data_IF_846919072093
#
_entry.id   IF_846919072093
#
_cell.length_a   1.000
_cell.length_b   1.000
_cell.length_c   1.000
_cell.angle_alpha   90.00
_cell.angle_beta   90.00
_cell.angle_gamma   90.00
#
_symmetry.space_group_name_H-M   'P 1'
#
loop_
_entity.id
_entity.type
_entity.pdbx_description
1 polymer ?
#
# COMPACT_ATOMS: atom_id res chain seq x y z
N UNK A 1 29.66 -3.40 6.30
CA UNK A 1 28.86 -3.46 5.19
C UNK A 1 28.09 -2.44 6.14
N UNK A 2 28.29 -0.91 5.85
CA UNK A 2 27.07 0.27 5.92
C UNK A 2 25.76 -0.38 5.84
N UNK A 3 24.68 -0.81 6.85
CA UNK A 3 23.29 -1.15 6.73
C UNK A 3 22.57 0.09 6.08
N UNK A 4 22.40 -0.02 4.49
CA UNK A 4 21.40 0.63 3.98
C UNK A 4 20.28 1.54 4.38
N UNK A 5 19.45 2.21 4.77
CA UNK A 5 18.88 2.99 5.70
C UNK A 5 17.27 2.79 5.34
N UNK A 6 16.79 1.49 5.56
CA UNK A 6 15.32 1.09 5.23
C UNK A 6 14.58 2.35 4.68
N UNK A 7 13.33 1.61 3.51
CA UNK A 7 12.59 1.75 2.78
C UNK A 7 11.36 2.78 3.69
N UNK A 8 10.98 1.78 4.82
CA UNK A 8 10.06 2.41 5.67
C UNK A 8 11.17 1.96 7.07
N UNK A 9 10.41 2.92 7.95
CA UNK A 9 10.56 2.50 9.87
C UNK A 9 9.84 3.53 10.27
N UNK A 10 9.40 2.33 11.07
CA UNK A 10 8.58 2.85 12.39
C UNK A 10 9.05 3.21 13.70
N UNK A 11 8.64 4.03 14.76
CA UNK A 11 9.59 3.98 15.63
C UNK A 11 8.50 4.67 16.71
N UNK A 12 8.48 3.56 17.75
CA UNK A 12 7.25 3.87 19.23
C UNK A 12 6.18 4.39 18.46
N UNK A 13 5.42 4.05 17.45
CA UNK A 13 4.54 4.42 16.34
C UNK A 13 2.88 4.10 17.53
N UNK A 14 2.20 4.85 17.53
CA UNK A 14 0.86 4.42 18.65
C UNK A 14 -0.21 5.06 17.24
N UNK A 15 -1.01 4.40 17.29
CA UNK A 15 -2.65 5.25 17.06
C UNK A 15 -4.18 4.69 17.65
N UNK A 16 -4.35 5.69 18.48
CA UNK A 16 -5.78 5.65 19.31
C UNK A 16 -6.72 6.32 18.34
N UNK A 17 -7.97 5.83 18.08
CA UNK A 17 -9.19 6.72 17.94
C UNK A 17 -10.00 7.11 19.95
N UNK A 18 -10.68 8.23 19.56
CA UNK A 18 -11.37 8.40 20.16
C UNK A 18 -12.61 7.45 20.27
N UNK A 19 -13.42 7.41 21.15
CA UNK A 19 -14.80 6.42 21.25
C UNK A 19 -15.72 7.68 21.81
N UNK A 20 -15.61 8.77 22.39
CA UNK A 20 -16.06 9.88 23.55
C UNK A 20 -16.05 9.04 24.61
N UNK A 21 -16.73 10.03 25.73
CA UNK A 21 -16.49 10.22 27.15
C UNK A 21 -15.36 10.29 27.62
N UNK A 22 -13.91 10.63 26.74
CA UNK A 22 -13.08 10.87 27.24
C UNK A 22 -12.06 9.11 26.93
N UNK A 23 -12.70 8.51 26.20
CA UNK A 23 -12.09 6.78 26.05
C UNK A 23 -11.73 7.14 24.50
N UNK A 24 -10.12 6.08 24.58
CA UNK A 24 -9.84 6.12 23.30
C UNK A 24 -9.83 4.88 22.85
N UNK A 25 -9.69 3.85 22.06
CA UNK A 25 -9.46 2.51 21.49
C UNK A 25 -8.03 2.59 20.65
N UNK A 26 -6.49 2.14 21.76
CA UNK A 26 -5.73 2.22 20.91
C UNK A 26 -5.67 0.95 20.08
N UNK A 27 -5.23 1.18 18.59
CA UNK A 27 -5.57 0.23 17.72
C UNK A 27 -4.29 -0.43 17.02
N UNK A 28 -3.29 0.44 17.70
CA UNK A 28 -1.88 0.11 16.70
C UNK A 28 -0.60 0.86 18.01
N UNK A 29 0.17 -0.20 18.47
CA UNK A 29 1.09 0.04 20.02
C UNK A 29 2.31 -0.81 19.08
N UNK A 30 3.48 -0.23 18.08
CA UNK A 30 4.31 -0.79 17.16
C UNK A 30 5.92 -0.23 18.19
N UNK A 31 6.27 -1.05 18.88
CA UNK A 31 7.74 -0.68 19.11
C UNK A 31 8.94 -0.28 18.03
N UNK A 32 8.80 -1.13 17.18
CA UNK A 32 9.96 -0.66 15.89
C UNK A 32 9.32 -1.77 14.69
N UNK A 33 8.97 -1.09 13.39
CA UNK A 33 9.29 -1.87 12.33
C UNK A 33 9.78 -1.13 11.08
N UNK A 34 10.87 -2.18 10.58
CA UNK A 34 11.73 -1.46 9.39
C UNK A 34 11.69 -2.38 8.17
N UNK A 35 11.46 -2.35 7.03
CA UNK A 35 11.12 -2.74 5.90
C UNK A 35 12.31 -2.53 4.86
N UNK A 36 13.35 -3.38 4.71
CA UNK A 36 14.27 -3.28 4.10
C UNK A 36 14.26 -2.62 2.32
N UNK A 37 15.27 -1.53 1.59
CA UNK A 37 14.70 -1.62 0.30
C UNK A 37 14.76 -3.02 -0.48
N UNK A 38 13.63 -3.04 -1.15
CA UNK A 38 13.48 -3.88 -1.96
C UNK A 38 13.10 -5.38 -1.53
N UNK A 39 12.77 -4.66 -0.56
CA UNK A 39 12.07 -6.02 0.30
C UNK A 39 10.63 -6.55 -0.25
N UNK A 40 10.14 -7.72 0.01
CA UNK A 40 8.77 -8.03 -0.39
C UNK A 40 8.51 -8.88 0.96
N UNK A 41 7.24 -8.16 1.15
CA UNK A 41 7.06 -8.70 3.01
C UNK A 41 5.21 -8.44 2.86
N UNK A 42 5.21 -9.78 3.47
CA UNK A 42 3.74 -9.97 3.87
C UNK A 42 3.20 -9.74 5.07
N UNK A 43 2.26 -9.07 5.08
CA UNK A 43 1.34 -8.58 6.62
C UNK A 43 0.38 -9.76 6.96
N UNK A 44 0.32 -10.47 7.39
CA UNK A 44 -0.97 -11.59 8.28
C UNK A 44 -1.22 -11.36 9.62
N UNK A 45 -2.38 -11.09 10.06
CA UNK A 45 -3.49 -10.94 11.22
C UNK A 45 -4.51 -10.90 10.96
N UNK A 46 -5.34 -11.01 12.20
CA UNK A 46 -6.71 -11.49 12.35
C UNK A 46 -7.59 -10.03 11.76
N UNK A 47 -8.71 -10.13 11.39
CA UNK A 47 -9.48 -8.97 11.22
C UNK A 47 -9.43 -7.86 12.34
N UNK A 48 -9.81 -6.98 12.04
CA UNK A 48 -9.14 -5.44 13.07
C UNK A 48 -7.88 -5.46 13.64
N UNK A 49 -7.12 -5.88 13.55
CA UNK A 49 -5.84 -6.36 13.97
C UNK A 49 -4.92 -5.22 14.23
N UNK A 50 -5.73 -4.02 13.17
CA UNK A 50 -4.90 -2.63 12.60
C UNK A 50 -4.11 -2.71 11.37
N UNK A 51 -4.55 -3.66 10.32
CA UNK A 51 -3.49 -3.83 9.13
C UNK A 51 -4.04 -2.63 8.54
N UNK A 52 -4.70 -2.59 8.03
CA UNK A 52 -5.43 -0.96 7.02
C UNK A 52 -4.99 0.10 7.85
N UNK A 53 -5.01 0.00 9.13
CA UNK A 53 -4.51 1.13 9.67
C UNK A 53 -2.85 1.69 9.77
N UNK A 54 -2.24 0.31 9.90
CA UNK A 54 -0.53 0.77 9.44
C UNK A 54 -0.47 0.92 7.87
N UNK A 55 -1.22 0.56 7.20
CA UNK A 55 -0.77 0.96 6.10
C UNK A 55 -1.27 2.48 6.00
N UNK A 56 -2.49 2.50 6.39
CA UNK A 56 -2.84 4.42 6.07
C UNK A 56 -1.78 5.01 7.25
N UNK A 57 -1.00 4.78 8.07
CA UNK A 57 -0.23 5.53 8.63
C UNK A 57 0.97 5.75 7.97
N UNK A 58 1.57 4.29 7.10
CA UNK A 58 2.89 4.27 6.37
C UNK A 58 2.73 4.82 4.96
N UNK A 59 1.26 5.02 4.50
CA UNK A 59 1.12 6.02 3.32
C UNK A 59 0.70 7.76 3.14
N UNK A 60 1.06 8.00 4.96
CA UNK A 60 1.06 9.34 5.20
C UNK A 60 -0.49 10.00 5.12
N UNK A 61 -1.94 8.72 4.66
CA UNK A 61 -3.33 8.96 5.07
C UNK A 61 -3.76 9.93 5.86
N UNK A 62 -3.03 9.05 7.52
CA UNK A 62 -3.59 9.11 8.79
C UNK A 62 -2.34 9.66 9.95
N UNK A 63 -2.22 10.36 10.60
CA UNK A 63 -0.66 10.24 11.39
C UNK A 63 -1.02 9.85 12.77
N UNK A 64 -0.22 8.81 13.58
CA UNK A 64 0.37 8.46 14.81
C UNK A 64 -0.33 9.63 15.61
N UNK A 65 -0.91 9.06 16.68
CA UNK A 65 -0.74 9.75 17.77
C UNK A 65 0.30 9.53 18.37
N UNK A 66 1.41 8.93 18.22
CA UNK A 66 2.76 9.34 18.63
C UNK A 66 3.80 8.48 17.85
N UNK A 67 4.91 8.64 18.14
CA UNK A 67 6.05 8.09 17.56
C UNK A 67 6.46 8.80 16.18
N UNK A 68 7.16 7.82 14.98
CA UNK A 68 7.79 8.59 13.98
C UNK A 68 7.70 7.52 13.09
N UNK A 69 7.32 7.85 11.78
CA UNK A 69 7.37 7.30 10.59
C UNK A 69 8.24 8.13 9.62
N UNK A 70 9.12 7.11 9.13
CA UNK A 70 10.41 7.42 8.03
C UNK A 70 9.84 6.90 6.25
N UNK A 71 9.70 7.21 5.73
CA UNK A 71 9.60 6.91 4.15
C UNK A 71 10.89 7.54 3.49
N UNK A 72 11.43 6.04 3.19
CA UNK A 72 12.80 6.53 2.26
C UNK A 72 13.53 7.96 2.69
N UNK A 73 13.64 7.64 4.34
CA UNK A 73 14.35 8.30 4.81
C UNK A 73 13.58 9.74 5.68
N UNK A 74 12.70 9.93 4.91
CA UNK A 74 11.69 11.03 4.81
C UNK A 74 10.96 10.93 6.14
N UNK A 75 11.17 11.66 7.58
CA UNK A 75 9.50 11.88 8.29
C UNK A 75 8.30 12.43 7.63
N UNK A 76 7.27 11.17 8.16
CA UNK A 76 6.07 11.88 7.50
C UNK A 76 5.10 12.64 9.00
N UNK A 77 5.57 12.78 9.71
CA UNK A 77 4.77 13.12 11.00
C UNK A 77 4.95 14.98 11.10
N UNK A 78 6.22 15.17 10.94
CA UNK A 78 6.47 16.86 10.88
C UNK A 78 5.77 17.33 10.09
N UNK A 79 5.75 16.83 8.28
CA UNK A 79 5.32 17.23 7.00
C UNK A 79 3.45 17.83 7.30
N UNK A 80 3.10 19.26 6.75
CA UNK A 80 1.91 19.28 6.41
C UNK A 80 1.13 18.69 5.71
N UNK A 81 0.16 18.43 5.33
CA UNK A 81 -0.53 17.96 4.54
C UNK A 81 -0.33 17.61 2.58
N UNK A 82 0.21 19.08 2.47
CA UNK A 82 0.29 19.29 1.25
C UNK A 82 1.95 18.77 0.83
N UNK A 83 2.77 18.62 2.13
CA UNK A 83 4.01 17.70 1.70
C UNK A 83 3.62 16.48 1.99
N UNK A 84 2.90 15.69 2.54
CA UNK A 84 2.59 14.29 2.94
C UNK A 84 1.76 13.91 1.35
N UNK A 85 1.03 14.78 0.35
CA UNK A 85 0.07 14.11 -0.30
C UNK A 85 1.37 14.79 -1.46
N UNK A 86 2.21 15.17 -1.40
CA UNK A 86 3.01 14.97 -2.42
C UNK A 86 4.28 14.05 -2.70
N UNK A 87 4.75 13.56 -1.21
CA UNK A 87 5.34 12.93 -1.16
C UNK A 87 4.77 10.95 -1.69
N UNK A 88 3.59 10.60 -0.96
CA UNK A 88 2.58 9.84 -1.15
C UNK A 88 2.92 9.81 -2.52
N UNK A 89 2.44 10.71 -3.51
CA UNK A 89 2.42 10.53 -4.86
C UNK A 89 3.41 9.98 -5.51
N UNK A 90 4.69 10.66 -4.96
CA UNK A 90 5.90 10.44 -5.69
C UNK A 90 6.14 8.95 -5.35
N UNK A 91 6.39 9.12 -4.22
CA UNK A 91 6.95 7.70 -3.39
C UNK A 91 6.48 5.97 -2.94
N UNK A 92 4.90 6.70 -2.88
CA UNK A 92 4.17 5.26 -2.63
C UNK A 92 3.08 5.02 -3.43
N UNK A 93 3.37 3.66 -4.21
CA UNK A 93 1.92 3.21 -4.99
C UNK A 93 1.30 2.35 -3.55
N UNK A 94 -0.16 2.99 -3.42
CA UNK A 94 -1.34 1.97 -3.29
C UNK A 94 -2.39 1.49 -4.04
N UNK A 95 -2.35 -0.09 -3.34
CA UNK A 95 -3.58 -1.09 -4.11
C UNK A 95 -4.42 -0.97 -2.84
N UNK A 96 -5.57 -0.33 -2.67
CA UNK A 96 -6.95 -0.35 -2.46
C UNK A 96 -7.32 -2.03 -1.92
N UNK A 97 -8.28 -2.60 -1.34
CA UNK A 97 -9.01 -3.36 -1.23
C UNK A 97 -10.05 -3.49 -2.14
N UNK A 98 -10.55 -2.20 -2.41
CA UNK A 98 -11.61 -1.50 -3.40
C UNK A 98 -10.88 -1.08 -4.25
N UNK A 99 -11.23 -1.25 -5.49
CA UNK A 99 -10.45 -1.09 -6.70
C UNK A 99 -10.21 0.66 -6.65
N UNK A 100 -11.53 1.65 -6.19
CA UNK A 100 -11.38 3.24 -6.19
C UNK A 100 -10.58 3.43 -7.73
N UNK A 101 -11.43 2.71 -8.82
CA UNK A 101 -11.42 3.50 -9.95
C UNK A 101 -12.34 4.64 -10.33
N UNK A 102 -11.76 5.47 -11.09
CA UNK A 102 -12.86 6.40 -11.45
C UNK A 102 -13.47 5.97 -13.00
N UNK A 103 -14.86 5.84 -12.36
CA UNK A 103 -15.79 5.20 -13.31
C UNK A 103 -16.00 6.39 -14.45
N UNK A 104 -16.01 7.14 -14.82
CA UNK A 104 -15.96 7.92 -16.07
C UNK A 104 -14.70 7.64 -16.59
N UNK A 105 -13.82 7.55 -16.33
CA UNK A 105 -12.35 7.48 -16.97
C UNK A 105 -11.96 6.03 -17.36
N UNK A 106 -11.02 5.58 -18.49
CA UNK A 106 -10.75 4.30 -19.24
C UNK A 106 -9.19 3.75 -18.23
N UNK A 107 -9.05 2.83 -18.46
CA UNK A 107 -7.97 1.99 -17.85
C UNK A 107 -6.99 2.51 -17.58
N UNK A 108 -6.79 3.25 -19.32
CA UNK A 108 -5.28 4.08 -19.27
C UNK A 108 -5.30 5.52 -18.82
N UNK A 109 -6.56 6.19 -18.89
CA UNK A 109 -7.10 7.31 -18.28
C UNK A 109 -6.68 7.42 -16.77
N UNK A 110 -6.97 6.08 -16.00
CA UNK A 110 -7.27 6.24 -14.67
C UNK A 110 -5.50 5.66 -14.26
N UNK A 111 -4.49 5.36 -15.02
CA UNK A 111 -3.41 5.08 -14.51
C UNK A 111 -2.55 6.42 -14.83
N UNK A 112 -2.92 6.94 -16.28
CA UNK A 112 -2.35 8.27 -16.12
C UNK A 112 -2.50 9.44 -15.14
N UNK A 113 -4.11 9.35 -14.56
CA UNK A 113 -4.05 10.43 -13.62
C UNK A 113 -3.05 10.35 -12.28
N UNK A 114 -1.92 8.89 -12.04
CA UNK A 114 -1.32 8.72 -10.81
C UNK A 114 -0.22 9.94 -11.45
N UNK A 115 0.16 9.74 -12.60
CA UNK A 115 1.78 10.80 -13.14
C UNK A 115 0.81 11.99 -13.34
N UNK A 116 -0.30 12.66 -13.16
CA UNK A 116 -0.49 13.76 -13.42
C UNK A 116 -0.65 14.41 -12.31
N UNK A 117 -0.92 13.68 -11.16
CA UNK A 117 -0.84 14.42 -9.77
C UNK A 117 0.72 14.34 -8.96
N UNK A 118 1.21 13.08 -9.45
CA UNK A 118 2.84 13.36 -8.51
C UNK A 118 3.83 14.31 -9.47
N UNK A 119 3.34 14.21 -10.93
CA UNK A 119 4.42 15.52 -11.53
C UNK A 119 5.49 15.16 -11.75
N UNK A 120 5.79 13.76 -11.76
CA UNK A 120 7.12 12.97 -12.08
C UNK A 120 7.66 12.65 -13.04
N UNK A 121 6.75 12.23 -13.93
CA UNK A 121 6.76 11.78 -15.04
C UNK A 121 6.45 13.01 -16.13
N UNK A 122 7.47 13.31 -17.23
CA UNK A 122 6.94 14.27 -18.29
C UNK A 122 5.34 13.81 -19.12
N UNK A 123 4.98 14.77 -19.13
CA UNK A 123 3.58 14.63 -19.34
C UNK A 123 3.25 13.83 -21.01
N UNK A 124 4.31 14.24 -22.09
CA UNK A 124 4.52 13.55 -23.46
C UNK A 124 4.94 11.94 -23.09
N UNK A 125 5.56 11.37 -21.60
CA UNK A 125 6.07 10.38 -21.62
C UNK A 125 4.49 9.50 -20.74
N UNK A 126 3.76 9.74 -20.22
CA UNK A 126 2.54 9.53 -19.49
C UNK A 126 2.26 8.49 -20.10
N UNK A 127 1.27 8.49 -21.35
CA UNK A 127 0.77 7.87 -21.98
C UNK A 127 1.26 6.32 -22.15
N UNK A 128 2.44 6.82 -22.99
CA UNK A 128 3.43 5.30 -23.52
C UNK A 128 3.43 4.43 -22.54
N UNK A 129 4.17 5.31 -20.95
CA UNK A 129 4.15 4.42 -19.28
C UNK A 129 2.73 4.19 -19.44
N UNK A 130 2.02 4.43 -19.22
CA UNK A 130 0.87 3.89 -19.01
C UNK A 130 0.30 2.70 -20.14
N UNK A 131 0.42 2.62 -20.97
CA UNK A 131 0.29 1.49 -22.15
C UNK A 131 1.26 0.46 -21.52
N UNK A 132 2.74 0.26 -21.32
CA UNK A 132 3.21 -0.27 -21.06
C UNK A 132 3.48 -1.15 -19.55
N UNK A 133 2.63 -0.24 -18.78
CA UNK A 133 2.37 -0.80 -17.07
C UNK A 133 1.45 -2.05 -17.67
N UNK A 134 0.41 -1.12 -18.15
CA UNK A 134 -0.78 -1.94 -18.42
C UNK A 134 -0.61 -3.46 -19.17
N UNK A 135 -0.01 -3.29 -20.33
CA UNK A 135 0.68 -4.50 -20.98
C UNK A 135 1.46 -5.66 -20.48
N UNK A 136 2.05 -5.17 -19.53
CA UNK A 136 2.72 -6.33 -18.44
C UNK A 136 2.09 -6.71 -17.25
N UNK A 137 0.83 -6.29 -17.30
CA UNK A 137 -0.59 -6.50 -16.71
C UNK A 137 -1.25 -7.19 -16.79
N UNK A 138 -1.01 -7.51 -18.74
CA UNK A 138 -1.60 -8.57 -19.43
C UNK A 138 -3.27 -7.76 -20.10
N UNK A 139 -3.34 -6.51 -20.15
CA UNK A 139 -4.04 -5.32 -20.26
C UNK A 139 -4.37 -4.64 -21.63
N UNK A 140 -3.10 -5.03 -22.18
CA UNK A 140 -3.06 -4.50 -23.62
C UNK A 140 -4.21 -4.44 -24.43
N UNK A 141 -4.85 -5.00 -24.56
CA UNK A 141 -6.60 -4.93 -25.49
C UNK A 141 -7.54 -4.50 -24.72
N UNK A 142 -7.43 -3.58 -23.16
CA UNK A 142 -8.80 -3.08 -22.19
C UNK A 142 -8.10 -1.43 -22.43
N UNK A 143 -6.93 -1.37 -23.15
CA UNK A 143 -6.77 0.25 -22.71
C UNK A 143 -7.87 1.18 -22.39
N UNK A 144 -9.31 1.66 -23.50
CA UNK A 144 -10.04 2.13 -23.70
C UNK A 144 -11.23 1.55 -22.72
N UNK A 145 -11.09 0.60 -22.40
CA UNK A 145 -12.32 0.05 -21.56
C UNK A 145 -12.50 1.10 -20.08
N UNK A 146 -13.64 1.18 -19.82
CA UNK A 146 -14.05 1.90 -18.47
C UNK A 146 -14.18 0.63 -17.69
N UNK A 147 -14.06 1.12 -15.66
CA UNK A 147 -14.13 -0.11 -15.27
C UNK A 147 -15.60 -1.01 -15.24
N UNK A 148 -16.31 -0.46 -15.51
CA UNK A 148 -17.78 -1.00 -15.90
C UNK A 148 -17.35 -2.33 -16.91
N UNK A 149 -16.93 -2.37 -17.53
CA UNK A 149 -16.32 -3.03 -18.93
C UNK A 149 -15.40 -3.98 -18.84
N UNK A 150 -15.24 -4.00 -17.45
CA UNK A 150 -13.74 -4.76 -16.95
C UNK A 150 -14.56 -5.58 -15.91
N UNK A 151 -13.91 -6.58 -16.15
CA UNK A 151 -13.79 -7.78 -14.71
C UNK A 151 -13.45 -7.64 -13.74
N UNK A 152 -13.76 -8.01 -12.27
CA UNK A 152 -13.00 -7.84 -11.08
C UNK A 152 -11.43 -7.34 -11.00
N UNK A 153 -11.15 -9.16 -11.86
CA UNK A 153 -9.44 -9.13 -11.86
C UNK A 153 -8.80 -8.17 -12.98
N UNK A 154 -9.61 -7.71 -14.05
CA UNK A 154 -9.04 -6.49 -14.63
C UNK A 154 -9.15 -5.22 -14.12
N UNK A 155 -9.97 -4.81 -13.22
CA UNK A 155 -10.23 -3.47 -12.71
C UNK A 155 -8.90 -3.70 -11.65
N UNK A 156 -9.22 -5.18 -10.95
CA UNK A 156 -7.52 -5.06 -9.93
C UNK A 156 -6.15 -4.63 -9.75
N UNK A 157 -6.12 -5.25 -11.71
CA UNK A 157 -4.49 -5.37 -12.62
C UNK A 157 -4.72 -3.68 -13.09
N UNK A 158 -5.83 -2.86 -13.65
CA UNK A 158 -5.58 -1.57 -13.39
C UNK A 158 -5.53 -0.48 -12.76
N UNK A 159 -5.68 -1.37 -10.72
CA UNK A 159 -5.51 -0.51 -10.16
C UNK A 159 -3.63 -0.76 -9.66
N UNK A 160 -3.58 -1.87 -9.72
CA UNK A 160 -1.78 -2.14 -9.91
C UNK A 160 -1.50 -1.45 -10.65
N UNK A 161 -1.78 -1.05 -11.92
CA UNK A 161 -1.07 -0.24 -12.81
C UNK A 161 -1.15 1.55 -12.27
N UNK A 162 -1.92 1.19 -11.25
CA UNK A 162 -2.36 3.10 -11.27
C UNK A 162 -0.96 3.00 -10.50
N UNK A 163 -1.00 2.04 -9.00
CA UNK A 163 -0.29 2.04 -8.23
C UNK A 163 1.41 2.60 -8.24
N UNK A 164 1.64 1.10 -9.77
CA UNK A 164 3.03 1.74 -10.07
C UNK A 164 3.62 2.58 -11.32
N UNK A 165 2.25 3.23 -11.31
CA UNK A 165 2.97 4.58 -12.69
C UNK A 165 4.19 5.45 -12.62
N UNK A 166 4.21 6.02 -11.19
CA UNK A 166 4.85 6.68 -11.42
C UNK A 166 6.58 5.85 -10.42
N UNK A 167 6.71 4.54 -10.29
CA UNK A 167 7.75 3.56 -10.50
C UNK A 167 7.83 4.19 -8.52
N UNK A 168 7.07 3.96 -7.97
CA UNK A 168 7.06 4.33 -6.58
C UNK A 168 8.33 3.47 -5.64
N UNK A 169 8.95 3.80 -5.12
CA UNK A 169 10.23 3.04 -4.18
C UNK A 169 9.39 1.80 -3.09
N UNK A 170 8.05 2.17 -2.45
CA UNK A 170 7.38 1.60 -1.72
C UNK A 170 6.07 0.96 -2.70
N UNK A 171 5.24 0.10 -2.43
CA UNK A 171 4.36 -0.26 -2.51
C UNK A 171 3.53 -1.16 -1.58
N UNK A 172 2.56 -0.48 -1.25
CA UNK A 172 1.38 -0.75 -0.35
C UNK A 172 -0.20 -1.72 -0.65
N UNK A 173 0.09 -2.65 -0.40
CA UNK A 173 -1.38 -3.22 -1.04
C UNK A 173 -2.07 -3.87 0.29
N UNK A 174 -3.27 -3.33 0.50
CA UNK A 174 -4.63 -3.82 1.36
C UNK A 174 -5.71 -4.92 0.91
N UNK A 175 -4.97 -6.12 0.99
CA UNK A 175 -5.94 -7.44 0.29
C UNK A 175 -6.40 -7.29 -1.20
N UNK A 176 -5.16 -7.25 -1.88
CA UNK A 176 -5.03 -6.82 -3.21
C UNK A 176 -5.85 -7.86 -4.64
N UNK A 177 -6.01 -8.97 -3.47
CA UNK A 177 -6.45 -10.47 -4.51
C UNK A 177 -8.00 -11.03 -3.53
N UNK A 178 -8.65 -10.35 -2.72
CA UNK A 178 -9.60 -10.89 -1.90
C UNK A 178 -11.18 -10.87 -2.85
N UNK A 179 -10.78 -10.62 -3.75
CA UNK A 179 -11.86 -10.93 -5.04
C UNK A 179 -11.82 -11.49 -5.85
N UNK A 180 -10.61 -12.04 -5.94
CA UNK A 180 -10.67 -12.90 -7.50
C UNK A 180 -10.47 -14.46 -6.64
N UNK A 181 -10.84 -15.81 -7.57
CA UNK A 181 -10.34 -16.66 -7.69
C UNK A 181 -8.58 -17.04 -7.16
N UNK A 182 -8.16 -18.43 -7.06
CA UNK A 182 -6.75 -18.43 -6.27
C UNK A 182 -5.90 -18.41 -7.29
N UNK A 183 -6.37 -18.99 -8.40
CA UNK A 183 -5.54 -19.17 -9.74
C UNK A 183 -5.20 -17.58 -11.01
N UNK A 184 -6.39 -16.79 -10.48
CA UNK A 184 -6.17 -15.30 -10.79
C UNK A 184 -5.47 -14.83 -10.03
N UNK A 185 -5.58 -15.15 -8.68
CA UNK A 185 -4.71 -14.24 -7.41
C UNK A 185 -2.99 -14.42 -7.72
N UNK A 186 -2.84 -15.82 -8.04
CA UNK A 186 -1.42 -16.11 -8.45
C UNK A 186 -0.92 -15.54 -9.48
N UNK A 187 -1.22 -16.13 -10.57
CA UNK A 187 -0.96 -15.40 -11.99
C UNK A 187 -1.31 -13.48 -11.93
N UNK A 188 -1.84 -12.83 -11.20
CA UNK A 188 -1.51 -11.09 -11.21
C UNK A 188 -0.50 -10.91 -10.01
N UNK A 189 -0.54 -11.72 -8.80
CA UNK A 189 0.40 -11.33 -7.91
C UNK A 189 1.75 -11.51 -8.38
N UNK A 190 2.26 -12.73 -8.91
CA UNK A 190 3.04 -13.26 -9.49
C UNK A 190 4.10 -12.36 -10.68
N UNK A 191 2.72 -11.36 -11.15
CA UNK A 191 3.16 -10.14 -12.39
C UNK A 191 3.39 -9.10 -11.60
N UNK A 192 2.86 -9.04 -10.21
CA UNK A 192 3.24 -8.03 -9.65
C UNK A 192 4.53 -7.35 -8.63
N UNK A 193 5.04 -8.95 -8.08
CA UNK A 193 6.20 -9.61 -7.86
C UNK A 193 7.17 -9.45 -8.41
N UNK A 194 6.91 -9.93 -10.06
CA UNK A 194 8.29 -9.50 -10.88
C UNK A 194 8.36 -8.30 -11.41
N UNK A 195 7.41 -7.08 -11.23
CA UNK A 195 7.25 -5.78 -11.67
C UNK A 195 8.45 -5.13 -10.28
N UNK A 196 7.90 -5.52 -9.31
CA UNK A 196 8.86 -4.60 -8.55
C UNK A 196 10.18 -4.95 -8.08
N UNK A 197 10.63 -6.61 -8.43
CA UNK A 197 11.79 -7.12 -8.61
C UNK A 197 12.90 -6.26 -9.53
N UNK A 198 12.32 -5.82 -10.34
CA UNK A 198 12.62 -5.44 -11.46
C UNK A 198 13.08 -4.14 -11.49
N UNK A 199 12.32 -3.43 -10.37
CA UNK A 199 12.56 -1.93 -10.23
C UNK A 199 13.16 -1.77 -8.82
N UNK A 200 13.24 -2.83 -8.00
CA UNK A 200 14.35 -2.39 -6.35
C UNK A 200 13.25 -1.99 -5.85
N UNK A 201 11.28 -1.97 -5.84
CA UNK A 201 10.34 -1.38 -5.61
C UNK A 201 10.55 -2.09 -3.50
N UNK A 202 10.17 -1.79 -2.92
CA UNK A 202 9.85 -2.66 -1.44
C UNK A 202 8.73 -2.34 -1.48
N UNK A 203 8.22 -3.71 -1.32
CA UNK A 203 6.68 -4.29 -1.19
C UNK A 203 5.92 -4.98 0.07
N UNK A 204 5.15 -3.81 0.87
CA UNK A 204 4.13 -4.44 1.91
C UNK A 204 2.85 -4.73 1.36
N UNK A 205 2.54 -6.54 1.80
CA UNK A 205 1.26 -6.41 0.99
C UNK A 205 0.62 -7.27 2.42
N UNK A 206 -1.03 -6.90 2.95
CA UNK A 206 -1.75 -7.74 3.62
C UNK A 206 -2.67 -8.41 3.07
N UNK A 207 -2.18 -9.45 3.13
CA UNK A 207 -2.87 -10.77 2.72
C UNK A 207 -2.90 -12.09 4.02
N UNK A 208 -3.90 -12.99 3.12
CA UNK A 208 -4.18 -14.05 4.26
C UNK A 208 -4.05 -15.03 3.08
N UNK A 209 -4.01 -15.21 2.26
CA UNK A 209 -4.02 -16.15 0.76
C UNK A 209 -2.93 -16.54 0.81
N UNK A 210 -2.39 -18.40 0.35
CA UNK A 210 -0.86 -18.26 -0.02
C UNK A 210 -0.08 -18.12 -1.69
N UNK A 211 -1.52 -17.45 -2.18
CA UNK A 211 -0.77 -16.76 -3.41
C UNK A 211 0.49 -15.82 -2.99
N UNK A 212 -0.41 -14.90 -1.80
CA UNK A 212 0.44 -14.08 -1.55
C UNK A 212 2.10 -14.21 -0.89
N UNK A 213 1.82 -15.20 -0.27
CA UNK A 213 3.24 -15.79 0.85
C UNK A 213 4.22 -16.24 -0.94
N UNK A 214 3.66 -16.89 -1.75
CA UNK A 214 4.75 -17.67 -2.28
C UNK A 214 5.41 -16.52 -3.05
N UNK A 215 5.35 -15.12 -2.91
CA UNK A 215 6.40 -14.02 -3.69
C UNK A 215 6.83 -13.42 -2.38
N UNK A 216 6.36 -13.74 -1.66
CA UNK A 216 7.51 -12.89 -0.07
C UNK A 216 8.47 -13.28 0.18
N UNK A 217 9.63 -12.44 0.56
CA UNK A 217 11.05 -12.89 0.92
C UNK A 217 10.66 -12.79 2.69
N UNK A 218 9.69 -12.45 2.91
CA UNK A 218 9.25 -12.55 4.79
C UNK A 218 8.06 -11.96 4.78
N UNK A 219 7.68 -12.94 5.71
CA UNK A 219 6.50 -12.86 6.71
C UNK A 219 6.00 -12.23 7.97
N UNK A 220 4.66 -11.10 7.93
CA UNK A 220 4.86 -10.09 9.62
C UNK A 220 3.42 -10.75 9.98
N UNK A 221 3.40 -10.96 11.42
CA UNK A 221 2.16 -11.19 11.97
C UNK A 221 2.10 -9.81 12.68
N UNK A 222 0.52 -9.40 12.49
CA UNK A 222 0.18 -8.32 13.74
C UNK A 222 0.49 -8.90 15.14
N UNK A 223 -0.09 -10.01 15.06
CA UNK A 223 0.32 -10.13 16.68
C UNK A 223 1.12 -10.19 17.59
N UNK A 224 2.59 -10.37 16.46
CA UNK A 224 3.99 -9.87 16.85
C UNK A 224 4.30 -8.80 17.22
N UNK A 225 3.70 -8.20 16.24
CA UNK A 225 4.52 -5.99 16.18
C UNK A 225 3.55 -5.31 16.71
N UNK A 226 2.16 -5.85 16.72
CA UNK A 226 1.29 -5.19 17.42
C UNK A 226 1.05 -4.91 19.21
N UNK A 227 1.48 -4.44 19.63
CA UNK A 227 1.37 -4.27 21.23
C UNK A 227 0.29 -3.78 21.29
N UNK A 228 -1.01 -3.40 21.09
CA UNK A 228 -2.06 -2.94 21.50
C UNK A 228 -3.16 -3.93 21.34
N UNK A 229 -3.18 -3.30 23.31
CA UNK A 229 -4.67 -4.61 23.53
C UNK A 229 -5.99 -4.61 23.16
N UNK A 230 -6.25 -3.43 22.27
CA UNK A 230 -7.98 -3.23 21.85
C UNK A 230 -8.82 -3.01 22.72
N UNK A 231 -8.56 -2.83 23.80
CA UNK A 231 -9.28 -2.05 24.68
C UNK A 231 -9.44 -0.78 24.88
N UNK A 232 -10.40 -0.03 25.47
CA UNK A 232 -10.57 1.47 25.55
C UNK A 232 -9.39 1.55 26.51
N UNK A 233 -8.87 2.72 26.79
CA UNK A 233 -8.31 3.70 27.55
C UNK A 233 -9.50 3.57 28.76
N UNK A 234 -8.65 3.14 30.07
CA UNK A 234 -9.69 3.14 31.13
C UNK A 234 -10.61 2.04 31.83
N UNK A 235 -10.89 1.16 31.23
CA UNK A 235 -11.06 0.13 31.68
C UNK A 235 -10.24 -0.96 32.67
N UNK A 236 -9.34 -0.61 33.57
CA UNK A 236 -9.35 -1.21 34.86
C UNK A 236 -10.56 -1.81 35.47
N UNK A 237 -10.27 -3.42 35.25
CA UNK A 237 -11.05 -4.16 35.62
C UNK A 237 -11.88 -3.96 36.80
N UNK A 238 -12.95 -3.98 37.16
CA UNK A 238 -13.68 -3.77 37.89
C UNK A 238 -13.57 -5.59 38.97
#
# INVERSE_FOLDING_TARGET
>A
MEQSAPAVLLQDVKKSFPLGHGHALEVLNIASLALPVGSHTVLKGPSGSGKTTLLNLIAGIALPTSGRIQVNGTDLVPLPEPQRDRLRAAHIGYVFQTFNLLAPFTALENVMLAMRFANTIPRRRQRQRAIEILSQLGLKTRLSHRPAQLSRGEQQRVAMARALANDPPVLLADEPCASLDAATAQVVLMALYNICRERATTVLIVAHDTAALAGAAQVLDMREINRATGQPDGVEGA
#
